data_IF_818179140172
#
_entry.id   IF_818179140172
#
_cell.length_a   1.000
_cell.length_b   1.000
_cell.length_c   1.000
_cell.angle_alpha   90.00
_cell.angle_beta   90.00
_cell.angle_gamma   90.00
#
_symmetry.space_group_name_H-M   'P 1'
#
loop_
_entity.id
_entity.type
_entity.pdbx_description
1 polymer ?
#
# COMPACT_ATOMS: atom_id res chain seq x y z
N UNK A 1 9.84 24.73 -11.71
CA UNK A 1 9.24 23.11 -12.47
C UNK A 1 8.66 22.34 -11.33
N UNK A 2 8.19 21.38 -11.81
CA UNK A 2 7.81 20.06 -11.52
C UNK A 2 8.40 18.74 -11.50
N UNK A 3 8.75 18.16 -10.54
CA UNK A 3 9.69 17.13 -10.60
C UNK A 3 9.21 16.07 -11.52
N UNK A 4 8.10 15.78 -11.34
CA UNK A 4 7.70 14.95 -12.69
C UNK A 4 7.54 15.99 -14.06
N UNK A 5 8.19 15.58 -15.17
CA UNK A 5 8.33 16.05 -16.42
C UNK A 5 6.81 16.05 -17.26
N UNK A 6 6.29 17.17 -17.90
CA UNK A 6 5.03 17.25 -18.35
C UNK A 6 5.10 16.64 -19.99
N UNK A 7 5.98 15.78 -19.95
CA UNK A 7 6.04 15.22 -21.35
C UNK A 7 4.94 14.26 -21.31
N UNK A 8 4.32 13.29 -20.50
CA UNK A 8 3.39 12.43 -20.00
C UNK A 8 2.66 12.49 -18.49
N UNK A 9 1.73 12.04 -18.20
CA UNK A 9 0.57 11.75 -17.16
C UNK A 9 1.18 11.04 -16.10
N UNK A 10 1.85 11.36 -14.68
CA UNK A 10 2.11 10.27 -13.64
C UNK A 10 1.32 10.06 -12.68
N UNK A 11 0.60 8.62 -12.50
CA UNK A 11 -0.11 7.97 -11.72
C UNK A 11 0.67 7.65 -10.51
N UNK A 12 0.54 7.83 -9.13
CA UNK A 12 1.63 7.35 -7.88
C UNK A 12 0.85 6.66 -7.13
N UNK A 13 1.02 5.18 -7.43
CA UNK A 13 0.60 4.03 -6.53
C UNK A 13 1.11 3.93 -5.38
N UNK A 14 1.56 5.16 -4.66
CA UNK A 14 2.45 4.89 -3.90
C UNK A 14 2.78 6.05 -3.14
N UNK A 15 2.06 6.34 -2.18
CA UNK A 15 2.67 7.74 -1.16
C UNK A 15 2.23 7.30 0.02
N UNK A 16 2.61 8.01 1.37
CA UNK A 16 1.87 8.15 2.49
C UNK A 16 2.56 9.38 3.63
N UNK A 17 0.90 9.41 4.22
CA UNK A 17 1.21 10.30 5.74
C UNK A 17 1.95 10.21 6.52
N UNK A 18 3.09 10.49 7.31
CA UNK A 18 3.44 10.47 8.64
C UNK A 18 2.75 10.89 10.05
N UNK A 19 1.87 9.84 10.47
CA UNK A 19 1.34 10.22 11.20
C UNK A 19 1.55 10.74 12.44
N UNK A 20 1.04 11.83 13.44
CA UNK A 20 1.37 12.19 14.27
C UNK A 20 0.79 11.26 15.93
N UNK A 21 0.99 11.43 17.17
CA UNK A 21 0.44 10.99 17.92
C UNK A 21 -0.31 10.17 18.10
N UNK A 22 -1.04 11.69 18.05
CA UNK A 22 -2.78 11.58 18.19
C UNK A 22 -3.86 11.26 16.83
N UNK A 23 -3.06 10.81 15.94
CA UNK A 23 -3.52 10.37 14.63
C UNK A 23 -5.33 9.55 14.30
N UNK A 24 -4.84 8.60 15.42
CA UNK A 24 -6.25 7.55 15.58
C UNK A 24 -6.85 8.11 16.71
N UNK A 25 -6.12 8.50 17.86
CA UNK A 25 -7.10 9.20 18.96
C UNK A 25 -8.23 10.19 18.73
N UNK A 26 -7.86 10.85 17.49
CA UNK A 26 -8.67 12.49 17.35
C UNK A 26 -9.30 11.95 16.27
N UNK A 27 -9.38 10.73 15.86
CA UNK A 27 -10.81 10.56 14.92
C UNK A 27 -11.56 9.06 15.59
N UNK A 28 -10.95 8.65 16.96
CA UNK A 28 -12.02 7.51 18.03
C UNK A 28 -13.06 7.79 18.36
N UNK A 29 -14.05 7.20 18.33
CA UNK A 29 -15.27 7.18 19.50
C UNK A 29 -15.09 7.54 20.83
N UNK A 30 -15.58 8.11 21.74
CA UNK A 30 -15.17 8.35 22.63
C UNK A 30 -15.03 7.30 23.71
N UNK A 31 -16.09 5.99 23.74
CA UNK A 31 -15.91 5.06 23.89
C UNK A 31 -14.97 4.39 24.45
N UNK A 32 -13.67 4.38 23.19
CA UNK A 32 -12.81 3.92 22.89
C UNK A 32 -11.21 4.26 22.83
N UNK A 33 -11.60 5.33 22.92
CA UNK A 33 -10.54 6.60 22.83
C UNK A 33 -9.28 6.09 23.23
N UNK A 34 -9.46 6.05 24.66
CA UNK A 34 -8.53 6.02 25.76
C UNK A 34 -7.44 4.69 25.95
N UNK A 35 -8.57 3.63 25.34
CA UNK A 35 -7.91 2.24 24.84
C UNK A 35 -7.21 2.49 23.67
N UNK A 36 -6.94 3.29 22.88
CA UNK A 36 -6.40 3.45 21.83
C UNK A 36 -4.76 4.20 21.97
N UNK A 37 -3.70 3.39 21.45
CA UNK A 37 -2.12 4.12 22.07
C UNK A 37 -2.03 5.23 21.24
N UNK A 38 -1.55 6.08 21.84
CA UNK A 38 -0.65 6.70 20.42
C UNK A 38 0.62 5.82 19.41
N UNK A 39 0.61 6.73 17.89
CA UNK A 39 1.42 6.48 17.08
C UNK A 39 2.61 5.88 17.79
N UNK A 40 3.87 5.09 17.88
CA UNK A 40 4.78 5.15 18.15
C UNK A 40 5.74 4.45 16.64
N UNK A 41 6.50 5.87 16.79
CA UNK A 41 8.00 6.03 16.12
C UNK A 41 9.19 4.77 16.73
N UNK A 42 8.80 3.83 17.46
CA UNK A 42 9.99 3.04 17.87
C UNK A 42 10.82 2.15 16.48
N UNK A 43 10.26 2.09 15.42
CA UNK A 43 10.49 1.40 14.14
C UNK A 43 10.87 2.24 13.25
N UNK A 44 11.31 3.47 13.31
CA UNK A 44 11.22 4.00 12.08
C UNK A 44 12.94 4.92 12.75
N UNK A 45 13.06 5.95 11.46
CA UNK A 45 14.14 7.52 11.76
C UNK A 45 13.73 7.89 12.51
N UNK A 46 12.25 8.27 12.54
CA UNK A 46 11.69 9.67 13.11
C UNK A 46 11.91 9.60 14.44
N UNK A 47 12.74 10.47 15.01
CA UNK A 47 12.67 10.91 16.64
C UNK A 47 11.59 11.27 17.76
N UNK A 48 11.45 11.13 18.90
CA UNK A 48 10.96 11.60 19.85
C UNK A 48 10.78 13.50 19.81
N UNK A 49 12.26 13.70 19.94
CA UNK A 49 12.30 15.01 19.69
C UNK A 49 12.02 15.85 18.83
N UNK A 50 11.75 15.23 17.19
CA UNK A 50 10.96 15.71 16.22
C UNK A 50 9.36 15.81 16.18
N UNK A 51 9.14 14.62 16.97
CA UNK A 51 7.51 15.46 17.01
C UNK A 51 7.17 15.94 18.01
N UNK A 52 7.91 16.11 19.12
CA UNK A 52 7.32 16.95 19.82
C UNK A 52 8.16 18.48 19.68
N UNK A 53 8.95 18.29 18.73
CA UNK A 53 8.68 20.11 18.34
C UNK A 53 7.65 20.38 17.65
N UNK A 54 6.75 19.24 16.78
CA UNK A 54 5.67 19.46 15.93
C UNK A 54 4.89 19.43 16.67
N UNK A 55 4.01 19.35 17.60
CA UNK A 55 3.27 18.78 18.72
C UNK A 55 3.09 20.13 19.18
N UNK A 56 4.17 20.68 19.79
CA UNK A 56 4.76 22.11 20.37
C UNK A 56 4.19 23.25 19.51
N UNK A 57 3.88 23.08 18.46
CA UNK A 57 3.59 23.96 17.15
C UNK A 57 2.30 23.54 16.69
N UNK A 58 1.48 22.86 17.80
CA UNK A 58 0.30 22.51 16.78
C UNK A 58 0.29 21.48 16.20
N UNK A 59 0.74 20.77 16.08
CA UNK A 59 0.99 19.53 14.65
C UNK A 59 1.14 20.32 13.19
N UNK A 60 1.71 21.66 13.12
CA UNK A 60 2.52 21.56 12.11
C UNK A 60 3.99 21.80 11.98
N UNK A 61 4.31 22.06 10.83
CA UNK A 61 5.80 22.70 10.96
C UNK A 61 5.83 24.28 10.57
N UNK A 62 7.06 24.59 11.52
CA UNK A 62 6.96 26.24 10.99
C UNK A 62 7.12 26.69 10.01
N UNK A 63 7.19 28.26 9.82
CA UNK A 63 6.76 28.59 8.57
C UNK A 63 8.13 29.19 7.92
N UNK A 64 8.66 29.00 8.73
CA UNK A 64 10.26 28.46 8.19
C UNK A 64 10.72 27.49 7.51
N UNK A 65 10.53 26.55 8.28
CA UNK A 65 10.87 25.08 7.72
C UNK A 65 9.75 25.13 6.56
N UNK A 66 8.66 25.19 6.29
CA UNK A 66 7.83 24.61 5.10
C UNK A 66 8.41 25.84 3.79
N UNK A 67 8.68 26.80 4.50
CA UNK A 67 9.48 28.02 3.34
C UNK A 67 10.78 26.99 2.51
N UNK A 68 11.27 26.69 3.71
CA UNK A 68 12.38 25.74 2.86
C UNK A 68 12.21 24.68 2.24
N UNK A 69 11.27 23.86 2.63
CA UNK A 69 10.78 23.06 2.14
C UNK A 69 9.84 22.92 0.30
N UNK A 70 9.54 24.18 0.40
CA UNK A 70 8.81 24.65 -0.88
C UNK A 70 10.41 25.56 -1.68
N UNK A 71 11.38 26.04 -1.77
CA UNK A 71 12.41 26.46 -1.95
C UNK A 71 13.31 25.16 -2.29
N UNK A 72 12.84 24.10 -2.29
CA UNK A 72 13.54 22.90 -2.86
C UNK A 72 13.32 22.81 -4.45
N UNK A 73 11.96 23.21 -4.99
CA UNK A 73 11.53 23.53 -6.18
C UNK A 73 11.20 21.43 -6.68
N UNK A 74 11.90 21.78 -7.60
CA UNK A 74 11.72 20.16 -8.15
C UNK A 74 12.85 19.16 -7.17
N UNK A 75 14.01 19.23 -6.19
CA UNK A 75 14.19 18.55 -5.52
C UNK A 75 13.40 18.05 -4.19
N UNK A 76 11.99 18.49 -3.90
CA UNK A 76 11.70 18.31 -2.65
C UNK A 76 11.36 16.96 -2.89
N UNK A 77 11.10 16.12 -3.97
CA UNK A 77 11.21 14.38 -3.74
C UNK A 77 12.72 13.59 -3.21
N UNK A 78 13.91 14.00 -3.43
CA UNK A 78 15.14 13.81 -3.27
C UNK A 78 15.28 14.03 -1.72
N UNK A 79 14.62 15.44 -1.21
CA UNK A 79 15.44 16.48 -0.09
C UNK A 79 14.23 16.39 1.00
N UNK A 80 13.07 16.19 1.26
CA UNK A 80 12.29 16.20 1.81
C UNK A 80 11.63 15.15 2.38
N UNK A 81 11.64 14.44 3.19
CA UNK A 81 11.97 12.93 3.63
C UNK A 81 10.86 13.16 5.07
N UNK A 82 10.26 11.56 5.03
CA UNK A 82 9.66 11.26 6.48
C UNK A 82 8.74 12.60 7.01
N UNK A 83 8.64 12.40 8.23
CA UNK A 83 7.89 13.46 9.14
C UNK A 83 8.15 14.68 8.70
N UNK A 84 9.45 15.48 8.58
CA UNK A 84 9.79 16.52 7.60
C UNK A 84 9.68 17.43 6.28
N UNK A 85 8.88 16.13 5.82
CA UNK A 85 8.84 16.47 4.42
C UNK A 85 7.40 17.37 4.28
N UNK A 86 7.33 18.10 3.46
CA UNK A 86 6.07 19.11 3.39
C UNK A 86 5.03 18.27 2.49
N UNK A 87 4.17 18.12 3.22
CA UNK A 87 2.82 17.42 3.55
C UNK A 87 2.68 16.26 4.03
N UNK A 88 3.62 15.79 5.15
CA UNK A 88 3.81 14.26 5.49
C UNK A 88 2.77 14.19 6.27
N UNK A 89 1.63 15.06 7.38
CA UNK A 89 0.57 15.51 8.01
C UNK A 89 0.19 16.06 8.12
N UNK A 90 0.66 17.02 6.54
CA UNK A 90 -0.73 18.36 7.05
C UNK A 90 -1.14 18.77 5.97
N UNK A 91 -2.74 18.26 5.41
CA UNK A 91 -3.27 18.20 4.38
C UNK A 91 -2.98 19.35 3.20
N UNK A 92 -3.02 20.57 3.98
CA UNK A 92 -2.87 22.04 3.25
C UNK A 92 -1.50 21.98 2.33
N UNK A 93 -0.05 21.38 3.33
CA UNK A 93 0.94 21.56 2.68
C UNK A 93 1.08 20.65 1.38
N UNK A 94 0.24 19.14 1.72
CA UNK A 94 0.15 17.88 1.16
C UNK A 94 0.02 18.61 -0.92
N UNK A 95 -1.05 19.26 -0.68
CA UNK A 95 -1.91 19.94 -1.59
C UNK A 95 -0.16 20.67 -2.78
N UNK A 96 0.27 21.42 -1.86
CA UNK A 96 1.48 22.30 -2.53
C UNK A 96 2.57 21.43 -2.54
N UNK A 97 2.93 20.15 -1.94
CA UNK A 97 3.84 18.90 -2.29
C UNK A 97 3.35 18.90 -3.69
N UNK A 98 2.56 18.01 -3.65
CA UNK A 98 1.81 17.59 -5.45
C UNK A 98 1.86 19.17 -6.15
N UNK A 99 1.48 19.75 -6.07
CA UNK A 99 2.10 20.52 -6.82
C UNK A 99 3.19 20.94 -7.80
N UNK A 100 4.25 20.46 -6.64
CA UNK A 100 5.73 20.73 -6.91
C UNK A 100 6.17 19.50 -7.52
N UNK A 101 5.69 18.11 -7.25
CA UNK A 101 6.14 17.15 -7.74
C UNK A 101 5.06 16.54 -8.91
N UNK A 102 4.05 16.86 -9.13
CA UNK A 102 3.61 16.90 -10.52
C UNK A 102 2.66 15.74 -10.71
N UNK A 103 2.54 15.08 -10.15
CA UNK A 103 1.43 13.77 -10.14
C UNK A 103 0.31 14.02 -10.44
N UNK A 104 -0.30 12.99 -11.04
CA UNK A 104 -1.65 13.34 -11.32
C UNK A 104 -2.63 12.98 -10.32
N UNK A 105 -1.76 11.98 -9.79
CA UNK A 105 -3.01 11.01 -8.50
C UNK A 105 -2.28 10.45 -8.03
N UNK A 106 -2.35 10.56 -6.31
CA UNK A 106 -1.30 9.68 -5.52
C UNK A 106 -2.59 8.52 -4.66
N UNK A 107 -2.16 7.26 -4.90
CA UNK A 107 -3.21 6.36 -3.50
C UNK A 107 -1.99 7.01 -2.54
N UNK A 108 -2.92 6.91 -1.24
CA UNK A 108 -2.45 7.84 0.34
C UNK A 108 -2.28 6.94 1.51
N UNK A 109 -1.62 6.22 1.78
CA UNK A 109 -1.35 5.13 3.13
C UNK A 109 -1.08 6.08 4.02
N UNK A 110 -1.15 5.51 5.16
CA UNK A 110 -1.08 5.58 6.62
C UNK A 110 0.71 4.64 6.67
N UNK A 111 1.64 5.20 7.55
CA UNK A 111 2.65 4.36 7.87
C UNK A 111 2.82 3.72 9.08
N UNK A 112 2.31 4.07 10.43
CA UNK A 112 2.96 3.67 11.09
C UNK A 112 1.28 2.83 12.25
N UNK A 113 -0.24 3.64 11.94
CA UNK A 113 -0.95 3.35 12.86
C UNK A 113 -1.76 1.92 12.86
N UNK A 114 -1.54 1.29 11.16
CA UNK A 114 -1.70 0.04 10.92
C UNK A 114 -1.51 -0.92 11.64
N UNK A 115 -0.45 -1.55 12.15
CA UNK A 115 -0.13 -2.29 13.13
C UNK A 115 -1.23 -2.33 14.62
N UNK A 116 -1.83 -1.16 14.58
CA UNK A 116 -2.84 -1.72 15.90
C UNK A 116 -3.92 -2.32 15.41
N UNK A 117 -4.92 -1.56 14.34
CA UNK A 117 -5.49 -2.36 13.76
C UNK A 117 -5.47 -4.08 13.31
N UNK A 118 -4.13 -4.07 12.43
CA UNK A 118 -3.67 -5.64 11.68
C UNK A 118 -3.70 -6.44 12.51
N UNK A 119 -3.01 -6.29 13.62
CA UNK A 119 -2.05 -7.16 14.22
C UNK A 119 -3.17 -7.98 15.34
N UNK A 120 -3.73 -9.22 15.70
CA UNK A 120 -4.33 -10.05 16.16
C UNK A 120 -3.74 -10.30 17.33
N UNK A 121 -2.49 -10.11 17.76
CA UNK A 121 -1.67 -10.44 18.71
C UNK A 121 -2.02 -9.96 20.06
N UNK A 122 -2.73 -10.64 20.98
CA UNK A 122 -3.17 -9.98 22.06
C UNK A 122 -4.18 -9.60 22.49
N UNK A 123 -4.71 -9.82 23.65
CA UNK A 123 -5.68 -9.59 24.53
C UNK A 123 -6.60 -8.39 23.96
N UNK A 124 -6.35 -7.49 22.94
CA UNK A 124 -7.09 -6.08 22.17
C UNK A 124 -8.77 -7.28 21.88
N UNK A 125 -9.70 -6.96 22.41
CA UNK A 125 -11.01 -6.92 21.65
C UNK A 125 -11.08 -6.52 20.27
N UNK A 126 -11.99 -7.07 19.61
CA UNK A 126 -12.47 -7.19 17.91
C UNK A 126 -12.85 -5.48 17.98
N UNK A 127 -14.03 -5.31 18.64
CA UNK A 127 -14.24 -4.00 18.77
C UNK A 127 -13.37 -2.62 18.68
N UNK A 128 -12.25 -2.81 19.73
CA UNK A 128 -11.25 -1.85 19.89
C UNK A 128 -10.40 -1.97 18.44
N UNK A 129 -10.40 -3.03 17.81
CA UNK A 129 -9.65 -2.81 16.89
C UNK A 129 -10.48 -2.55 15.31
N UNK A 130 -11.54 -3.04 15.20
CA UNK A 130 -12.67 -1.95 14.10
C UNK A 130 -12.69 -1.01 14.76
N UNK A 131 -12.43 -0.59 15.73
CA UNK A 131 -13.12 0.99 16.42
C UNK A 131 -11.86 2.31 15.84
N UNK A 132 -10.49 1.24 16.12
CA UNK A 132 -9.33 2.00 15.65
C UNK A 132 -9.34 2.00 14.25
N UNK A 133 -9.87 1.09 13.48
CA UNK A 133 -10.15 1.07 11.93
C UNK A 133 -11.01 2.01 11.39
N UNK A 134 -12.16 2.34 12.12
CA UNK A 134 -12.78 3.50 12.13
C UNK A 134 -12.16 4.59 12.35
N UNK A 135 -11.18 4.78 13.19
CA UNK A 135 -10.81 6.40 13.61
C UNK A 135 -9.74 6.63 11.94
N UNK A 136 -8.78 5.38 12.12
CA UNK A 136 -8.28 5.33 10.90
C UNK A 136 -8.84 5.90 9.63
N UNK A 137 -9.44 5.52 8.98
CA UNK A 137 -10.51 5.65 8.11
C UNK A 137 -11.34 7.13 7.87
N UNK A 138 -11.44 7.71 8.95
CA UNK A 138 -12.53 8.60 9.18
C UNK A 138 -10.85 9.89 8.97
N UNK A 139 -9.55 9.44 9.68
CA UNK A 139 -8.80 10.21 9.48
C UNK A 139 -7.88 10.43 7.90
N UNK A 140 -7.95 9.55 7.10
CA UNK A 140 -7.66 9.18 6.14
C UNK A 140 -9.04 9.93 4.97
N UNK A 141 -10.20 9.78 4.97
CA UNK A 141 -11.02 10.38 4.47
C UNK A 141 -10.84 12.06 4.32
N UNK A 142 -10.68 12.68 5.53
CA UNK A 142 -10.59 13.85 5.94
C UNK A 142 -8.98 14.86 4.98
N UNK A 143 -8.27 13.63 5.23
CA UNK A 143 -7.09 14.15 4.84
C UNK A 143 -7.05 14.40 3.71
N UNK A 144 -7.64 13.71 2.72
CA UNK A 144 -7.73 13.50 1.25
C UNK A 144 -8.75 14.32 0.32
N UNK A 145 -9.99 14.74 1.37
CA UNK A 145 -11.11 14.96 0.96
C UNK A 145 -11.22 16.80 0.26
N UNK A 146 -10.09 17.50 0.69
CA UNK A 146 -10.00 18.80 -0.22
C UNK A 146 -9.19 18.60 -1.40
N UNK A 147 -8.54 17.47 -1.95
CA UNK A 147 -8.13 17.62 -2.91
C UNK A 147 -7.85 16.04 -4.32
N UNK A 148 -8.48 16.56 -4.85
CA UNK A 148 -9.29 15.06 -6.19
C UNK A 148 -7.75 14.45 -6.38
N UNK A 149 -6.67 14.63 -6.18
CA UNK A 149 -5.28 13.88 -6.47
C UNK A 149 -4.66 13.55 -5.50
N UNK A 150 -5.84 13.41 -4.19
CA UNK A 150 -5.23 12.44 -3.25
C UNK A 150 -6.18 11.11 -3.20
N UNK A 151 -5.76 10.19 -2.82
CA UNK A 151 -7.22 9.00 -3.17
C UNK A 151 -6.27 8.35 -1.61
N UNK A 152 -7.49 8.46 -0.88
CA UNK A 152 -7.54 8.05 0.28
C UNK A 152 -7.76 6.45 0.70
N UNK A 153 -6.29 5.57 1.15
CA UNK A 153 -6.70 4.25 1.36
C UNK A 153 -6.85 4.27 2.79
N UNK A 154 -8.85 3.31 2.47
CA UNK A 154 -9.09 2.48 3.78
C UNK A 154 -8.26 1.60 4.26
N UNK A 155 -8.33 1.19 5.42
CA UNK A 155 -7.69 0.02 6.13
C UNK A 155 -9.00 -0.93 6.55
N UNK A 156 -8.99 -2.19 6.24
CA UNK A 156 -10.03 -3.34 6.79
C UNK A 156 -9.53 -4.43 6.93
N UNK A 157 -9.59 -4.66 8.19
CA UNK A 157 -8.93 -6.03 8.77
C UNK A 157 -9.96 -7.33 8.70
N UNK A 158 -9.85 -9.05 8.28
CA UNK A 158 -10.27 -9.58 8.24
C UNK A 158 -10.68 -10.81 8.83
N UNK A 159 -10.51 -10.18 10.20
CA UNK A 159 -10.65 -11.05 11.20
C UNK A 159 -11.69 -11.88 11.23
N UNK A 160 -12.90 -11.01 11.44
CA UNK A 160 -14.52 -10.83 11.56
C UNK A 160 -15.16 -10.49 10.26
N UNK A 161 -15.79 -11.68 9.99
CA UNK A 161 -16.41 -11.18 8.53
C UNK A 161 -17.33 -10.00 8.28
N UNK A 162 -18.26 -9.64 9.52
CA UNK A 162 -19.13 -9.41 9.74
C UNK A 162 -18.87 -7.83 10.35
N UNK A 163 -17.55 -7.73 11.44
CA UNK A 163 -17.07 -6.18 11.15
C UNK A 163 -16.09 -5.96 10.22
N UNK A 164 -15.66 -6.87 9.58
CA UNK A 164 -14.74 -6.29 8.10
C UNK A 164 -15.99 -5.69 7.07
N UNK A 165 -17.46 -6.53 6.84
CA UNK A 165 -18.39 -5.98 5.83
C UNK A 165 -18.98 -4.56 6.75
N UNK A 166 -18.83 -4.17 7.86
CA UNK A 166 -19.26 -2.92 8.23
C UNK A 166 -18.42 -1.77 8.28
N UNK A 167 -16.98 -2.27 8.08
CA UNK A 167 -15.82 -1.12 8.27
C UNK A 167 -15.55 -1.09 6.20
N UNK A 168 -15.78 -1.81 5.90
CA UNK A 168 -16.16 -1.61 4.07
C UNK A 168 -17.13 -0.86 3.94
N UNK A 169 -18.60 -0.55 4.03
CA UNK A 169 -19.34 -0.04 4.24
C UNK A 169 -18.88 1.40 4.21
N UNK A 170 -18.80 1.27 5.44
CA UNK A 170 -17.90 2.22 6.39
C UNK A 170 -16.74 3.15 5.18
N UNK A 171 -15.97 2.85 5.04
CA UNK A 171 -14.83 3.46 4.23
C UNK A 171 -15.05 3.54 3.02
N UNK A 172 -16.62 3.17 2.18
CA UNK A 172 -16.73 3.34 0.41
C UNK A 172 -17.57 4.98 0.65
N UNK A 173 -18.71 4.37 2.11
CA UNK A 173 -19.26 5.59 2.37
C UNK A 173 -18.83 7.24 2.62
N UNK A 174 -17.36 7.03 3.18
CA UNK A 174 -16.68 7.95 3.61
C UNK A 174 -15.82 8.33 2.27
N UNK A 175 -15.74 7.55 1.26
CA UNK A 175 -15.30 8.28 0.00
C UNK A 175 -14.10 7.54 -0.20
N UNK A 176 -13.56 6.77 0.68
CA UNK A 176 -12.07 5.66 0.48
C UNK A 176 -11.85 5.28 -0.80
N UNK A 177 -11.51 5.60 -1.82
CA UNK A 177 -10.64 4.84 -3.18
C UNK A 177 -10.18 3.34 -3.13
N UNK A 178 -9.35 3.09 -2.11
CA UNK A 178 -8.97 1.56 -2.32
C UNK A 178 -9.04 0.96 -0.71
N UNK A 179 -8.85 -0.15 -0.57
CA UNK A 179 -9.00 -0.83 0.61
C UNK A 179 -7.63 -1.74 1.41
N UNK A 180 -6.96 -0.88 1.93
CA UNK A 180 -5.69 -2.02 2.38
C UNK A 180 -6.31 -3.31 3.33
N UNK A 181 -6.01 -4.28 3.12
CA UNK A 181 -6.46 -5.41 3.38
C UNK A 181 -5.00 -6.20 4.19
N UNK A 182 -4.86 -6.94 5.40
CA UNK A 182 -3.91 -7.72 5.88
C UNK A 182 -3.47 -9.08 5.22
N UNK A 183 -2.38 -8.92 4.35
CA UNK A 183 -1.85 -10.19 3.67
C UNK A 183 -1.60 -11.42 4.27
N UNK A 184 -2.23 -11.38 5.30
CA UNK A 184 -1.96 -12.74 6.47
C UNK A 184 -4.09 -13.81 6.81
N UNK A 185 -3.89 -14.79 6.65
CA UNK A 185 -4.49 -16.26 7.11
C UNK A 185 -5.47 -14.98 7.96
N UNK A 186 -7.07 -14.58 7.99
CA UNK A 186 -8.09 -13.87 8.84
C UNK A 186 -8.34 -15.10 9.84
N UNK A 187 -7.64 -15.35 10.91
CA UNK A 187 -7.57 -15.85 12.28
C UNK A 187 -7.40 -17.53 11.24
N UNK A 188 -7.86 -18.49 11.38
CA UNK A 188 -7.74 -19.86 11.11
C UNK A 188 -8.32 -20.06 9.67
N UNK A 189 -8.83 -19.09 8.70
CA UNK A 189 -9.59 -19.14 7.33
C UNK A 189 -8.86 -18.57 6.07
N UNK A 190 -8.83 -19.14 5.27
CA UNK A 190 -8.44 -18.79 3.83
C UNK A 190 -8.90 -17.45 3.64
N UNK A 191 -8.23 -16.25 3.02
CA UNK A 191 -8.90 -15.57 2.72
C UNK A 191 -10.08 -15.48 1.35
N UNK A 192 -10.27 -16.60 1.17
CA UNK A 192 -10.88 -17.37 -0.17
C UNK A 192 -12.35 -18.05 0.48
N UNK A 193 -12.13 -18.00 1.93
CA UNK A 193 -13.51 -18.76 2.96
C UNK A 193 -14.90 -17.76 2.05
N UNK A 194 -15.65 -18.78 2.32
CA UNK A 194 -16.75 -18.16 1.80
C UNK A 194 -17.95 -17.12 2.64
N UNK A 195 -17.46 -16.96 4.14
CA UNK A 195 -17.73 -15.87 5.08
C UNK A 195 -17.02 -14.65 4.07
N UNK A 196 -16.23 -14.19 3.69
CA UNK A 196 -15.70 -13.10 3.25
C UNK A 196 -16.33 -13.25 1.86
N UNK A 197 -17.02 -13.99 0.90
CA UNK A 197 -17.30 -14.11 -0.59
C UNK A 197 -18.42 -12.42 -0.14
N UNK A 198 -19.15 -12.08 0.43
CA UNK A 198 -19.33 -10.80 0.55
C UNK A 198 -18.63 -9.39 0.28
N UNK A 199 -18.16 -9.68 1.13
CA UNK A 199 -16.59 -8.56 0.90
C UNK A 199 -15.75 -8.36 -0.52
N UNK A 200 -15.73 -9.55 -1.01
CA UNK A 200 -14.86 -9.36 -2.64
C UNK A 200 -15.95 -8.91 -3.41
N UNK A 201 -17.35 -9.99 -3.08
CA UNK A 201 -18.72 -9.81 -4.37
C UNK A 201 -18.36 -7.56 -4.34
N UNK A 202 -18.49 -7.50 -2.72
CA UNK A 202 -18.78 -5.83 -2.72
C UNK A 202 -17.82 -4.53 -3.11
N UNK A 203 -16.36 -5.25 -2.88
CA UNK A 203 -15.90 -4.54 -3.87
C UNK A 203 -15.40 -4.18 -5.41
N UNK A 204 -16.37 -5.50 -5.97
CA UNK A 204 -16.01 -6.27 -6.98
C UNK A 204 -17.50 -5.11 -7.58
N UNK A 205 -18.44 -4.79 -7.03
CA UNK A 205 -19.59 -4.36 -7.64
C UNK A 205 -19.30 -2.60 -7.23
N UNK A 206 -18.45 -2.31 -6.76
CA UNK A 206 -18.01 -1.04 -6.61
C UNK A 206 -16.97 -0.20 -7.28
N UNK A 207 -16.78 -1.32 -7.67
CA UNK A 207 -14.97 -1.15 -8.40
C UNK A 207 -14.34 -0.51 -7.60
N UNK A 208 -14.20 -1.04 -6.32
CA UNK A 208 -13.06 -0.57 -5.52
C UNK A 208 -11.99 -1.80 -5.29
N UNK A 209 -10.69 -1.30 -5.67
CA UNK A 209 -9.42 -2.21 -5.28
C UNK A 209 -9.31 -2.63 -4.23
N UNK A 210 -8.91 -3.94 -3.92
CA UNK A 210 -8.02 -4.21 -2.59
C UNK A 210 -6.43 -3.74 -3.01
N UNK A 211 -5.77 -3.33 -1.75
CA UNK A 211 -4.55 -3.46 -1.89
C UNK A 211 -3.67 -4.23 -0.78
N UNK A 212 -2.67 -5.10 -0.93
CA UNK A 212 -1.80 -5.61 -0.15
C UNK A 212 -0.34 -4.49 -0.33
N UNK A 213 -0.47 -4.33 1.08
CA UNK A 213 1.41 -3.13 1.47
C UNK A 213 2.11 -3.61 2.33
N UNK A 214 3.05 -3.80 2.19
CA UNK A 214 4.15 -3.90 3.64
C UNK A 214 3.54 -3.45 4.87
N UNK A 215 4.02 -3.81 6.45
CA UNK A 215 3.11 -4.02 7.54
C UNK A 215 1.55 -3.82 7.55
N UNK A 216 1.19 -5.04 6.50
CA UNK A 216 -0.29 -5.62 6.29
C UNK A 216 -0.07 -7.68 6.84
N UNK A 217 1.05 -7.60 7.44
CA UNK A 217 1.50 -8.67 7.81
C UNK A 217 2.92 -8.53 8.43
N UNK A 218 3.01 -9.40 9.73
CA UNK A 218 4.25 -9.21 9.88
C UNK A 218 5.28 -9.87 9.53
N UNK A 219 6.62 -9.18 9.86
CA UNK A 219 8.08 -9.81 9.17
C UNK A 219 7.88 -11.24 9.18
N UNK A 220 8.31 -12.00 8.28
CA UNK A 220 8.29 -13.27 8.08
C UNK A 220 9.49 -14.07 8.66
N UNK A 221 10.72 -13.61 8.44
CA UNK A 221 12.04 -14.30 9.17
C UNK A 221 11.72 -14.86 10.44
N UNK A 222 11.63 -16.24 10.77
CA UNK A 222 11.33 -16.64 11.61
C UNK A 222 12.24 -15.81 12.75
N UNK A 223 12.06 -15.76 14.16
CA UNK A 223 13.33 -15.06 14.61
C UNK A 223 14.06 -16.06 14.80
N UNK A 224 14.10 -17.71 15.06
CA UNK A 224 15.10 -18.31 15.36
C UNK A 224 16.11 -18.14 14.18
N UNK A 225 15.71 -17.94 13.41
CA UNK A 225 16.79 -17.51 11.57
C UNK A 225 17.68 -16.47 12.07
N UNK A 226 16.98 -15.03 13.24
CA UNK A 226 17.79 -13.67 13.03
C UNK A 226 19.13 -14.66 14.62
N UNK A 227 18.77 -15.42 14.92
CA UNK A 227 19.64 -16.15 15.95
C UNK A 227 21.20 -16.88 14.72
N UNK A 228 21.92 -16.18 14.53
CA UNK A 228 23.20 -16.96 13.93
C UNK A 228 24.43 -16.97 15.10
N UNK A 229 24.13 -16.39 16.32
CA UNK A 229 25.10 -16.80 17.43
C UNK A 229 26.27 -15.36 17.58
N UNK A 230 25.58 -14.04 16.21
CA UNK A 230 26.10 -13.04 16.28
C UNK A 230 25.94 -11.85 17.02
N UNK A 231 26.44 -10.92 17.13
CA UNK A 231 25.73 -9.52 17.43
C UNK A 231 24.85 -9.17 16.89
N UNK A 232 23.44 -8.90 17.03
CA UNK A 232 22.16 -8.06 16.44
C UNK A 232 22.83 -7.03 15.19
N UNK A 233 22.88 -7.34 14.10
CA UNK A 233 22.78 -5.25 13.73
C UNK A 233 21.64 -5.06 14.19
N UNK A 234 22.52 -4.09 14.48
CA UNK A 234 21.43 -2.20 14.91
C UNK A 234 21.11 -1.51 13.92
N UNK A 235 21.58 -1.36 13.00
CA UNK A 235 21.96 -0.31 12.00
C UNK A 235 20.68 -1.19 10.16
N UNK A 236 20.12 -0.88 10.37
CA UNK A 236 18.91 -1.04 9.33
C UNK A 236 18.91 0.48 8.51
N UNK A 237 17.96 0.03 7.10
CA UNK A 237 18.38 1.45 6.46
C UNK A 237 17.10 2.25 6.84
N UNK A 238 16.37 1.90 8.09
CA UNK A 238 15.40 2.85 8.24
C UNK A 238 14.61 3.24 7.75
N UNK A 239 12.97 3.69 7.89
CA UNK A 239 12.45 4.48 6.97
C UNK A 239 11.12 4.38 7.71
N UNK A 240 10.29 4.68 7.30
CA UNK A 240 9.01 4.37 7.45
C UNK A 240 8.89 2.65 8.07
N UNK A 241 9.27 1.74 7.15
CA UNK A 241 8.69 0.57 7.56
C UNK A 241 9.53 -0.43 8.35
N UNK A 242 10.75 0.42 7.97
CA UNK A 242 11.90 -0.41 9.06
C UNK A 242 12.16 -2.09 8.90
N UNK A 243 12.48 -2.20 7.28
CA UNK A 243 12.56 -3.29 6.99
C UNK A 243 14.03 -4.00 7.21
N UNK A 244 14.00 -4.94 7.90
CA UNK A 244 15.20 -5.65 7.87
C UNK A 244 16.00 -6.34 6.66
N UNK A 245 17.09 -6.27 6.94
CA UNK A 245 18.07 -7.34 6.05
C UNK A 245 17.46 -8.57 5.59
N UNK A 246 17.33 -9.53 6.58
CA UNK A 246 16.84 -10.63 6.10
C UNK A 246 15.35 -10.87 6.00
N UNK A 247 14.74 -9.86 6.72
CA UNK A 247 13.05 -9.35 6.65
C UNK A 247 12.57 -9.40 4.74
N UNK A 248 13.55 -8.82 4.07
CA UNK A 248 13.87 -8.37 3.03
C UNK A 248 13.60 -9.26 1.71
N UNK A 249 14.32 -10.25 2.19
CA UNK A 249 14.94 -11.16 1.62
C UNK A 249 13.21 -11.92 1.27
N UNK A 250 12.55 -12.22 2.39
CA UNK A 250 11.03 -13.01 2.33
C UNK A 250 9.80 -12.08 2.36
N UNK A 251 9.69 -10.74 2.20
CA UNK A 251 8.73 -10.08 2.57
C UNK A 251 7.66 -10.16 1.48
N UNK A 252 7.85 -10.92 0.24
CA UNK A 252 7.01 -11.26 -0.90
C UNK A 252 6.67 -12.11 -0.94
N UNK A 253 6.99 -12.58 0.29
CA UNK A 253 5.99 -14.66 0.44
C UNK A 253 4.63 -14.48 0.82
N UNK A 254 4.34 -13.69 2.20
CA UNK A 254 2.78 -13.56 2.31
C UNK A 254 2.47 -13.04 1.61
N UNK A 255 2.20 -11.88 0.66
CA UNK A 255 1.36 -11.30 -0.47
C UNK A 255 1.16 -12.70 -1.58
N UNK A 256 2.25 -13.60 -1.75
CA UNK A 256 2.31 -14.09 -2.76
C UNK A 256 1.66 -15.31 -2.95
N UNK A 257 1.73 -15.53 -1.59
CA UNK A 257 0.49 -17.03 -0.98
C UNK A 257 -0.70 -16.32 -0.59
N UNK A 258 -0.47 -15.05 -0.26
CA UNK A 258 -2.66 -14.63 -0.06
C UNK A 258 -3.29 -14.34 -1.23
N UNK A 259 -2.23 -14.00 -2.61
CA UNK A 259 -3.04 -14.09 -3.58
C UNK A 259 -3.33 -15.14 -4.71
N UNK A 260 -2.38 -16.14 -4.07
CA UNK A 260 -2.36 -17.83 -4.92
C UNK A 260 -3.40 -18.14 -3.77
N UNK A 261 -4.03 -18.08 -2.49
CA UNK A 261 -5.20 -18.93 -2.17
C UNK A 261 -6.44 -18.60 -2.49
N UNK A 262 -6.47 -16.93 -2.49
CA UNK A 262 -7.52 -15.94 -3.47
C UNK A 262 -8.17 -16.80 -5.00
N UNK A 263 -6.89 -16.69 -5.73
CA UNK A 263 -7.13 -17.25 -6.67
C UNK A 263 -7.63 -18.38 -7.01
N UNK A 264 -6.92 -19.76 -6.38
CA UNK A 264 -6.99 -21.43 -5.98
C UNK A 264 -8.39 -21.08 -5.33
N UNK A 265 -9.22 -20.54 -4.30
CA UNK A 265 -10.24 -20.57 -4.13
C UNK A 265 -11.63 -19.87 -4.78
N UNK A 266 -10.72 -19.69 -5.81
CA UNK A 266 -11.82 -19.00 -7.41
C UNK A 266 -12.36 -17.75 -6.95
N UNK A 267 -11.63 -16.84 -5.89
CA UNK A 267 -12.55 -15.42 -5.25
C UNK A 267 -12.53 -14.67 -6.87
N UNK A 268 -11.14 -14.67 -7.62
CA UNK A 268 -11.14 -13.59 -8.69
C UNK A 268 -11.98 -14.19 -9.86
N UNK A 269 -11.81 -15.53 -9.89
CA UNK A 269 -13.33 -16.33 -10.88
C UNK A 269 -14.69 -16.32 -10.54
N UNK A 270 -14.85 -15.77 -9.18
CA UNK A 270 -16.54 -15.96 -8.82
C UNK A 270 -16.84 -13.84 -9.25
N UNK A 271 -15.46 -13.10 -9.31
CA UNK A 271 -15.41 -12.05 -9.08
C UNK A 271 -15.04 -11.35 -10.42
N UNK A 272 -15.15 -11.56 -11.51
CA UNK A 272 -14.45 -11.24 -12.58
C UNK A 272 -13.89 -9.65 -12.77
N UNK A 273 -14.62 -8.57 -11.84
CA UNK A 273 -14.16 -7.11 -11.91
C UNK A 273 -13.85 -6.62 -10.79
N UNK A 274 -13.39 -7.79 -9.86
CA UNK A 274 -12.42 -7.43 -8.61
C UNK A 274 -11.65 -6.86 -9.27
N UNK A 275 -10.84 -5.97 -8.66
CA UNK A 275 -9.18 -5.13 -9.12
C UNK A 275 -8.79 -5.75 -7.41
N UNK A 276 -7.14 -5.54 -7.82
CA UNK A 276 -6.32 -5.36 -6.68
C UNK A 276 -4.96 -5.19 -7.07
N UNK A 277 -4.23 -4.93 -5.94
CA UNK A 277 -2.57 -4.38 -6.47
C UNK A 277 -1.51 -4.75 -5.11
N UNK A 278 -0.90 -5.07 -5.09
CA UNK A 278 0.35 -5.63 -3.94
C UNK A 278 1.60 -4.08 -5.00
N UNK A 279 1.69 -3.46 -3.75
CA UNK A 279 1.97 -2.32 -3.30
C UNK A 279 3.37 -2.01 -2.32
N UNK A 280 4.68 -1.53 -2.76
CA UNK A 280 6.31 -1.58 -1.56
C UNK A 280 6.45 -3.11 -1.53
N UNK A 281 5.97 -4.09 -2.24
CA UNK A 281 6.27 -5.75 -2.02
C UNK A 281 7.57 -6.17 -2.70
N UNK A 282 7.95 -5.35 -4.19
CA UNK A 282 8.52 -5.63 -4.72
C UNK A 282 7.83 -6.14 -5.84
N UNK A 283 8.38 -6.57 -7.14
CA UNK A 283 7.91 -7.34 -8.15
C UNK A 283 8.21 -8.62 -9.07
N UNK A 284 9.64 -8.85 -8.25
CA UNK A 284 10.38 -9.66 -9.10
C UNK A 284 9.80 -10.75 -9.41
N UNK A 285 9.41 -11.73 -7.99
CA UNK A 285 8.22 -12.64 -7.82
C UNK A 285 7.19 -12.81 -8.37
N UNK A 286 6.57 -11.76 -9.53
CA UNK A 286 5.54 -12.00 -10.21
C UNK A 286 5.52 -12.72 -11.34
N UNK A 287 6.18 -13.00 -12.35
CA UNK A 287 6.70 -13.74 -13.37
C UNK A 287 6.78 -14.99 -12.84
N UNK A 288 7.23 -15.84 -12.21
CA UNK A 288 7.49 -17.22 -11.26
C UNK A 288 5.73 -17.66 -10.93
N UNK A 289 5.27 -16.23 -9.93
CA UNK A 289 4.24 -16.66 -9.50
C UNK A 289 3.07 -17.15 -10.74
N UNK A 290 3.14 -16.31 -11.91
CA UNK A 290 2.40 -16.84 -12.75
C UNK A 290 2.33 -18.09 -13.56
N UNK A 291 3.53 -18.58 -13.82
CA UNK A 291 3.79 -19.78 -14.32
C UNK A 291 3.39 -20.94 -13.48
N UNK A 292 3.55 -20.69 -12.30
CA UNK A 292 3.58 -21.48 -11.04
C UNK A 292 1.94 -22.16 -10.95
N UNK A 293 0.87 -20.79 -11.35
CA UNK A 293 0.01 -20.87 -10.59
C UNK A 293 -0.43 -21.80 -11.88
N UNK A 294 -0.60 -21.15 -13.13
CA UNK A 294 -0.79 -21.97 -14.36
C UNK A 294 -0.73 -23.20 -14.69
N UNK A 295 0.78 -23.69 -14.25
CA UNK A 295 1.20 -25.04 -13.88
C UNK A 295 0.30 -25.76 -13.03
N UNK A 296 0.15 -25.52 -11.69
CA UNK A 296 -0.72 -26.10 -10.76
C UNK A 296 -2.66 -25.77 -11.35
N UNK A 297 -2.71 -25.24 -11.70
CA UNK A 297 -4.31 -25.21 -12.05
C UNK A 297 -4.38 -26.20 -13.03
N UNK A 298 -3.01 -26.32 -13.96
CA UNK A 298 -3.04 -27.42 -15.14
C UNK A 298 -2.83 -28.83 -14.76
N UNK A 299 -1.86 -28.97 -13.93
CA UNK A 299 -2.13 -30.26 -13.38
C UNK A 299 -2.78 -30.79 -12.19
N UNK A 300 -3.27 -30.01 -11.72
CA UNK A 300 -3.93 -30.38 -10.29
C UNK A 300 -5.81 -30.21 -10.60
N UNK A 301 -6.11 -29.44 -11.84
CA UNK A 301 -7.27 -29.52 -12.00
C UNK A 301 -7.78 -31.10 -12.80
N UNK A 302 -7.02 -31.84 -13.36
CA UNK A 302 -7.61 -32.57 -13.36
C UNK A 302 -8.51 -34.13 -12.59
N UNK A 303 -8.08 -33.64 -11.32
CA UNK A 303 -8.46 -34.65 -10.20
C UNK A 303 -9.09 -33.33 -9.29
N UNK A 304 -8.78 -32.26 -8.81
CA UNK A 304 -9.27 -31.44 -8.38
C UNK A 304 -10.02 -30.09 -9.23
N UNK A 305 -11.62 -29.84 -9.03
CA UNK A 305 -12.96 -29.41 -9.87
C UNK A 305 -12.85 -28.04 -9.41
N UNK A 306 -12.14 -27.89 -8.50
CA UNK A 306 -12.68 -26.15 -7.75
C UNK A 306 -11.12 -25.12 -8.85
N UNK A 307 -10.22 -26.15 -9.15
CA UNK A 307 -9.10 -25.37 -10.13
C UNK A 307 -9.64 -25.52 -11.55
N UNK A 308 -10.20 -25.70 -12.12
CA UNK A 308 -10.96 -26.11 -13.35
C UNK A 308 -10.93 -24.66 -13.66
N UNK A 309 -10.59 -23.69 -14.29
CA UNK A 309 -11.29 -21.87 -14.42
C UNK A 309 -11.27 -22.32 -15.94
N UNK A 310 -12.04 -21.42 -16.48
CA UNK A 310 -12.18 -20.65 -17.70
C UNK A 310 -10.77 -20.20 -18.20
N UNK A 311 -10.58 -19.14 -17.86
CA UNK A 311 -9.47 -17.99 -17.79
C UNK A 311 -8.13 -18.61 -16.91
N UNK A 312 -7.11 -18.39 -17.69
CA UNK A 312 -5.59 -19.37 -16.66
C UNK A 312 -5.66 -18.10 -15.42
N UNK A 313 -5.08 -18.80 -14.75
CA UNK A 313 -4.81 -18.11 -13.65
C UNK A 313 -3.72 -16.84 -13.99
N UNK A 314 -2.66 -16.74 -14.64
CA UNK A 314 -2.63 -15.23 -15.21
C UNK A 314 -2.91 -14.65 -16.10
N UNK A 315 -3.95 -14.72 -16.70
CA UNK A 315 -4.89 -14.05 -17.79
C UNK A 315 -5.56 -13.38 -16.46
N UNK A 316 -6.24 -14.43 -15.45
CA UNK A 316 -7.42 -13.53 -14.40
C UNK A 316 -6.10 -12.16 -13.61
N UNK A 317 -4.80 -12.46 -12.85
CA UNK A 317 -4.09 -11.75 -12.62
C UNK A 317 -3.72 -10.79 -12.90
N UNK A 318 -3.58 -10.97 -14.33
CA UNK A 318 -3.08 -9.71 -15.69
C UNK A 318 -4.32 -8.75 -15.72
N UNK A 319 -5.41 -9.13 -15.32
CA UNK A 319 -6.60 -7.99 -15.92
C UNK A 319 -7.34 -7.65 -14.49
N UNK A 320 -6.52 -8.78 -13.78
CA UNK A 320 -7.59 -7.94 -12.04
C UNK A 320 -6.28 -7.36 -11.67
N UNK A 321 -5.15 -7.67 -11.48
CA UNK A 321 -4.31 -7.31 -10.08
C UNK A 321 -3.06 -6.37 -10.95
N UNK A 322 -2.18 -5.30 -9.75
CA UNK A 322 -1.38 -4.32 -10.61
C UNK A 322 -0.30 -4.68 -9.11
N UNK A 323 1.32 -4.46 -10.11
CA UNK A 323 2.09 -4.72 -8.71
C UNK A 323 2.55 -3.35 -9.24
N UNK A 324 3.81 -2.94 -7.69
CA UNK A 324 4.87 -1.76 -8.06
C UNK A 324 6.26 -2.43 -7.62
N UNK A 325 6.64 -2.65 -8.94
CA UNK A 325 8.69 -2.73 -8.19
C UNK A 325 9.27 -1.95 -7.65
N UNK A 326 10.52 -2.34 -7.18
CA UNK A 326 11.17 -1.23 -5.98
C UNK A 326 12.06 -0.70 -7.35
N UNK A 327 12.29 0.68 -6.69
CA UNK A 327 13.29 2.16 -7.79
C UNK A 327 14.83 0.52 -8.22
N UNK A 328 14.80 -0.59 -7.78
CA UNK A 328 16.25 -1.06 -8.54
C UNK A 328 16.28 -2.28 -9.10
N UNK A 329 14.62 -2.54 -9.14
CA UNK A 329 14.40 -3.74 -9.96
C UNK A 329 14.31 -3.44 -12.01
N UNK A 330 14.39 -4.09 -12.44
CA UNK A 330 14.61 -4.02 -14.30
C UNK A 330 13.29 -4.39 -14.58
N UNK A 331 12.02 -3.24 -14.49
CA UNK A 331 11.02 -3.29 -15.26
C UNK A 331 10.86 -4.05 -16.44
N UNK A 332 11.66 -3.52 -17.39
CA UNK A 332 11.55 -4.22 -18.91
C UNK A 332 12.17 -5.69 -18.79
N UNK A 333 12.98 -5.88 -17.78
CA UNK A 333 12.73 -7.73 -17.74
C UNK A 333 11.73 -8.49 -17.32
N UNK A 334 10.85 -7.63 -16.27
CA UNK A 334 10.10 -7.91 -15.87
C UNK A 334 8.56 -7.80 -16.55
N UNK A 335 8.74 -7.05 -17.64
CA UNK A 335 7.38 -7.01 -18.78
C UNK A 335 7.63 -7.86 -19.68
N UNK A 336 9.11 -8.34 -19.96
CA UNK A 336 9.76 -9.12 -21.19
C UNK A 336 8.85 -10.81 -20.40
N UNK A 337 9.03 -10.85 -19.58
CA UNK A 337 8.95 -11.93 -18.74
C UNK A 337 7.62 -12.82 -18.18
N UNK A 338 6.58 -11.78 -18.48
CA UNK A 338 5.32 -11.21 -17.65
C UNK A 338 4.52 -10.72 -19.03
N UNK A 339 3.78 -9.93 -18.49
CA UNK A 339 2.71 -9.07 -19.45
C UNK A 339 2.91 -7.31 -18.77
N UNK A 340 3.32 -6.47 -19.71
CA UNK A 340 2.97 -4.73 -20.02
C UNK A 340 1.84 -4.36 -19.11
N UNK A 341 0.50 -4.74 -18.77
CA UNK A 341 -0.46 -4.26 -18.11
C UNK A 341 -0.47 -5.26 -16.73
N UNK A 342 0.65 -5.35 -16.11
CA UNK A 342 0.59 -5.83 -14.94
C UNK A 342 1.59 -4.74 -13.58
N UNK A 343 2.37 -3.88 -14.49
CA UNK A 343 3.52 -3.08 -13.72
C UNK A 343 2.87 -1.92 -13.04
N UNK A 344 2.95 -0.88 -12.03
CA UNK A 344 2.63 0.83 -11.77
C UNK A 344 3.93 1.35 -11.31
N UNK A 345 4.19 2.44 -11.50
CA UNK A 345 4.63 3.71 -11.12
C UNK A 345 4.54 3.98 -9.68
N UNK A 346 5.04 3.91 -8.76
CA UNK A 346 5.39 4.51 -7.32
C UNK A 346 6.36 5.73 -6.46
N UNK A 347 5.79 6.28 -6.12
CA UNK A 347 7.18 7.04 -5.38
C UNK A 347 7.42 6.83 -4.35
N UNK A 348 6.49 6.36 -3.40
CA UNK A 348 6.96 6.16 -2.13
C UNK A 348 6.85 7.50 -1.55
N UNK A 349 6.50 8.85 -1.64
CA UNK A 349 6.68 9.62 -1.03
C UNK A 349 6.25 9.43 0.30
N UNK A 350 6.26 10.26 1.66
CA UNK A 350 8.11 10.76 1.51
C UNK A 350 8.44 9.50 2.50
N UNK A 351 9.24 8.73 2.26
CA UNK A 351 9.75 7.81 2.82
C UNK A 351 11.13 7.93 1.98
N UNK A 352 12.01 7.38 3.12
CA UNK A 352 13.41 7.36 2.19
C UNK A 352 13.45 5.95 1.40
N UNK A 353 13.00 4.74 1.56
CA UNK A 353 12.89 3.35 0.49
C UNK A 353 12.35 4.17 -0.99
N UNK A 354 11.52 4.76 -1.09
CA UNK A 354 10.99 5.72 -2.82
C UNK A 354 12.68 5.98 -3.22
N UNK A 355 13.58 6.70 -2.34
CA UNK A 355 14.50 6.69 -3.22
C UNK A 355 15.01 8.33 -3.41
N UNK A 356 15.77 8.88 -4.33
CA UNK A 356 15.74 10.31 -4.75
C UNK A 356 15.46 10.39 -5.74
N UNK A 357 15.45 9.75 -6.76
CA UNK A 357 14.26 9.90 -8.04
C UNK A 357 13.97 8.78 -8.81
N UNK A 358 12.94 8.47 -8.02
CA UNK A 358 12.02 7.20 -8.79
C UNK A 358 11.68 7.45 -10.00
N UNK A 359 11.18 8.64 -10.47
CA UNK A 359 10.94 8.75 -12.05
C UNK A 359 12.43 8.49 -13.11
N UNK A 360 13.27 9.23 -12.33
CA UNK A 360 14.25 9.30 -13.23
C UNK A 360 14.79 7.91 -13.20
N UNK A 361 14.85 7.13 -12.25
CA UNK A 361 15.01 5.38 -12.27
C UNK A 361 14.77 5.10 -13.49
N UNK A 362 12.97 5.03 -13.51
CA UNK A 362 11.96 4.08 -14.12
C UNK A 362 12.06 4.53 -15.46
N UNK A 363 12.38 5.60 -15.80
CA UNK A 363 12.50 6.46 -17.03
C UNK A 363 13.60 5.65 -17.90
N UNK A 364 14.77 5.67 -16.90
CA UNK A 364 15.80 4.99 -17.40
C UNK A 364 15.66 3.32 -17.61
N UNK A 365 14.99 2.64 -17.30
CA UNK A 365 14.92 1.35 -16.61
C UNK A 365 13.95 1.05 -18.53
N UNK A 366 13.06 1.57 -18.44
CA UNK A 366 12.19 1.70 -19.89
C UNK A 366 12.78 2.62 -21.16
N UNK A 367 13.87 3.20 -20.74
CA UNK A 367 14.40 4.20 -21.85
C UNK A 367 14.19 3.52 -23.50
N UNK A 368 14.56 2.13 -23.80
CA UNK A 368 14.37 1.29 -24.57
C UNK A 368 12.97 0.62 -24.66
N UNK A 369 11.95 0.62 -24.33
CA UNK A 369 10.73 -0.34 -24.61
C UNK A 369 10.15 1.12 -24.91
N UNK A 370 8.62 0.85 -25.85
CA UNK A 370 8.02 1.22 -26.64
C UNK A 370 7.26 2.41 -25.96
N UNK A 371 6.71 3.11 -26.80
CA UNK A 371 5.75 4.19 -25.92
C UNK A 371 4.54 3.68 -25.09
N UNK A 372 4.04 2.90 -25.68
CA UNK A 372 3.08 1.96 -25.33
C UNK A 372 2.81 1.24 -23.92
N UNK A 373 4.28 0.55 -23.71
CA UNK A 373 4.63 -0.05 -22.11
C UNK A 373 5.26 1.17 -20.94
N UNK A 374 6.06 1.83 -21.80
CA UNK A 374 5.68 3.58 -20.73
C UNK A 374 4.28 4.09 -20.28
N UNK A 375 3.57 4.12 -21.11
CA UNK A 375 2.29 4.62 -20.93
C UNK A 375 1.41 3.61 -19.82
N UNK A 376 1.69 2.51 -20.13
CA UNK A 376 0.80 1.60 -19.41
C UNK A 376 2.08 1.61 -17.45
N UNK A 377 3.02 1.92 -17.49
CA UNK A 377 3.71 2.03 -16.27
C UNK A 377 3.39 3.22 -15.60
N UNK A 378 3.28 4.14 -16.33
CA UNK A 378 3.24 5.33 -15.53
C UNK A 378 2.05 5.87 -15.50
N UNK A 379 1.18 5.59 -16.05
CA UNK A 379 -0.21 5.92 -16.03
C UNK A 379 -1.57 5.13 -16.48
N UNK A 380 -1.52 3.73 -17.51
CA UNK A 380 -2.62 3.19 -17.57
C UNK A 380 -2.79 1.95 -17.34
N UNK A 381 -2.20 1.70 -16.58
CA UNK A 381 -2.24 0.68 -15.33
C UNK A 381 -2.40 1.06 -14.38
N UNK A 382 -2.21 2.38 -13.86
CA UNK A 382 -3.21 2.71 -12.60
C UNK A 382 -4.20 2.99 -13.10
N UNK A 383 -4.87 3.93 -13.76
CA UNK A 383 -6.17 4.02 -14.45
C UNK A 383 -7.02 2.98 -14.31
N UNK A 384 -6.41 1.77 -14.98
CA UNK A 384 -7.09 0.28 -15.30
C UNK A 384 -7.87 0.21 -14.09
N UNK A 385 -7.06 -0.51 -12.67
CA UNK A 385 -7.31 -0.20 -11.82
C UNK A 385 -8.30 0.71 -10.73
N UNK A 386 -7.78 2.08 -11.00
CA UNK A 386 -8.42 3.10 -10.31
C UNK A 386 -8.58 3.82 -10.93
N UNK A 387 -10.49 3.45 -11.48
CA UNK A 387 -10.83 4.26 -12.84
C UNK A 387 -11.00 5.45 -12.18
N UNK A 388 -10.91 7.24 -12.81
CA UNK A 388 -11.39 8.14 -12.63
C UNK A 388 -12.75 8.25 -12.46
N UNK A 389 -13.82 8.23 -12.92
CA UNK A 389 -14.82 8.05 -12.53
C UNK A 389 -15.53 6.64 -12.32
N UNK A 390 -15.93 6.53 -10.73
CA UNK A 390 -16.71 5.40 -10.15
C UNK A 390 -18.24 6.34 -10.71
N UNK A 391 -19.02 5.02 -11.56
CA UNK A 391 -20.09 5.33 -11.21
C UNK A 391 -21.20 5.44 -10.15
#
# INVERSE_FOLDING_TARGET
MTYAPNSRPFYDADSHIMELPDFLKSYADPKIRDDIPEVSYSASLVTDEEVAVIMGQGGRHSGEHRQTMIDLGDELIAKSKEIQALGAFNKDDRKVALDMLGFKKQLVFATHSVAFPFHPSSKKSLDLRYGATRAHNRHMSDFCSDDDRLMGVGIVPLDDAKHAMTELEFALDAGLEAIWVPHRAPFDKSPGHVDLEPFWSLLAETGTPFLLHVGGSPLQALKAWSNNGRAPVTDWMGGGENVRTKDATVMHQPPETFISMMLMDGVFNRNPTLKGAAVELGAGWVPELLKRLDWVAKIYGRVDESVRFERTPSEQLTEQMGFTPFPHEDVANLVSQSNENLYMFSSDYPHVEGGRDPVGKFTKALENESRAINDNFFSENFLRLFPESRV
#
